data_IF_148206403595
#
_entry.id   IF_148206403595
#
_cell.length_a   1.000
_cell.length_b   1.000
_cell.length_c   1.000
_cell.angle_alpha   90.00
_cell.angle_beta   90.00
_cell.angle_gamma   90.00
#
_symmetry.space_group_name_H-M   'P 1'
#
loop_
_entity.id
_entity.type
_entity.pdbx_description
1 polymer ?
#
# COMPACT_ATOMS: atom_id res chain seq x y z
N UNK A 1 16.03 2.60 -22.90
CA UNK A 1 16.56 1.95 -21.58
C UNK A 1 15.23 0.42 -21.80
N UNK A 2 15.65 -0.57 -21.92
CA UNK A 2 14.05 -1.76 -21.74
C UNK A 2 13.69 -1.18 -20.08
N UNK A 3 12.09 -1.15 -20.38
CA UNK A 3 11.53 -1.88 -18.93
C UNK A 3 11.81 -2.72 -17.96
N UNK A 4 12.95 -3.10 -17.35
CA UNK A 4 13.32 -4.15 -16.67
C UNK A 4 12.07 -4.51 -15.87
N UNK A 5 11.63 -5.62 -15.74
CA UNK A 5 10.55 -6.12 -14.83
C UNK A 5 11.17 -6.49 -13.32
N UNK A 6 10.63 -6.75 -12.04
CA UNK A 6 11.03 -7.00 -10.64
C UNK A 6 12.19 -7.93 -10.73
N UNK A 7 11.42 -9.03 -11.60
CA UNK A 7 12.16 -10.41 -11.82
C UNK A 7 13.15 -10.14 -12.74
N UNK A 8 13.36 -9.42 -13.76
CA UNK A 8 14.40 -9.65 -14.40
C UNK A 8 15.77 -9.07 -13.39
N UNK A 9 15.28 -7.71 -13.20
CA UNK A 9 15.84 -7.18 -11.75
C UNK A 9 16.65 -7.55 -10.92
N UNK A 10 15.75 -8.43 -10.00
CA UNK A 10 16.68 -8.86 -8.94
C UNK A 10 17.29 -10.70 -9.61
N UNK A 11 17.04 -11.63 -10.41
CA UNK A 11 17.74 -11.86 -11.44
C UNK A 11 18.93 -11.71 -11.81
N UNK A 12 18.67 -10.21 -13.32
CA UNK A 12 20.11 -10.11 -13.00
C UNK A 12 21.27 -9.77 -11.67
N UNK A 13 20.80 -8.68 -11.18
CA UNK A 13 21.51 -8.40 -9.72
C UNK A 13 22.24 -9.25 -8.75
N UNK A 14 21.42 -10.49 -8.85
CA UNK A 14 21.40 -11.57 -8.28
C UNK A 14 22.75 -12.12 -8.92
N UNK A 15 23.10 -12.74 -10.35
CA UNK A 15 23.66 -13.11 -11.03
C UNK A 15 24.74 -12.14 -11.22
N UNK A 16 24.82 -11.14 -11.08
CA UNK A 16 26.26 -9.93 -11.29
C UNK A 16 26.55 -10.04 -9.57
N UNK A 17 25.56 -10.25 -8.38
CA UNK A 17 27.06 -10.53 -7.75
C UNK A 17 27.50 -12.00 -7.22
N UNK A 18 27.14 -13.09 -8.41
CA UNK A 18 27.89 -14.06 -8.28
C UNK A 18 26.97 -15.07 -7.31
N UNK A 19 25.55 -14.54 -6.31
CA UNK A 19 24.88 -15.44 -5.95
C UNK A 19 24.04 -16.85 -6.64
N UNK A 20 23.58 -17.69 -6.20
CA UNK A 20 22.75 -19.04 -6.09
C UNK A 20 21.61 -18.51 -5.80
N UNK A 21 20.00 -18.64 -6.30
CA UNK A 21 18.91 -18.39 -5.73
C UNK A 21 18.88 -18.48 -3.85
N UNK A 22 19.39 -19.82 -3.54
CA UNK A 22 19.60 -20.33 -1.91
C UNK A 22 20.94 -19.80 -1.66
N UNK A 23 21.67 -18.52 -1.97
CA UNK A 23 23.26 -17.91 -1.80
C UNK A 23 22.07 -16.44 -1.41
N UNK A 24 21.44 -16.27 -2.00
CA UNK A 24 20.39 -14.96 -1.98
C UNK A 24 19.51 -15.07 -0.49
N UNK A 25 19.06 -16.31 -0.71
CA UNK A 25 17.64 -16.25 0.40
C UNK A 25 18.67 -16.79 1.93
N UNK A 26 19.79 -17.39 1.97
CA UNK A 26 20.65 -17.27 3.00
C UNK A 26 21.07 -15.78 3.50
N UNK A 27 21.66 -14.80 2.30
CA UNK A 27 22.28 -13.68 2.65
C UNK A 27 20.92 -12.46 3.23
N UNK A 28 19.73 -12.80 2.53
CA UNK A 28 18.70 -11.57 2.39
C UNK A 28 17.76 -12.59 3.82
N UNK A 29 17.88 -13.32 4.25
CA UNK A 29 17.30 -13.84 5.54
C UNK A 29 15.75 -14.23 5.14
N UNK A 30 15.55 -15.03 4.19
CA UNK A 30 14.33 -15.09 3.50
C UNK A 30 14.24 -16.45 3.29
N UNK A 31 13.14 -17.24 3.12
CA UNK A 31 13.17 -18.36 2.35
C UNK A 31 13.31 -18.79 0.72
N UNK A 32 14.00 -19.81 0.48
CA UNK A 32 14.30 -20.22 -0.99
C UNK A 32 13.05 -19.69 -1.73
N UNK A 33 11.92 -19.97 -1.12
CA UNK A 33 10.18 -19.82 -1.66
C UNK A 33 10.28 -18.29 -2.55
N UNK A 34 10.79 -17.75 -1.39
CA UNK A 34 9.67 -15.89 -1.57
C UNK A 34 11.26 -15.42 -2.54
N UNK A 35 12.18 -15.93 -2.82
CA UNK A 35 13.37 -15.52 -3.93
C UNK A 35 12.64 -16.36 -5.59
N UNK A 36 12.36 -17.74 -5.10
CA UNK A 36 11.94 -18.33 -6.99
C UNK A 36 10.47 -17.83 -7.20
N UNK A 37 9.55 -17.28 -6.34
CA UNK A 37 7.93 -16.16 -6.11
C UNK A 37 8.46 -14.90 -7.55
N UNK A 38 9.64 -14.44 -6.56
CA UNK A 38 9.87 -13.09 -7.03
C UNK A 38 10.51 -13.17 -8.22
N UNK A 39 12.07 -13.97 -8.40
CA UNK A 39 12.19 -14.26 -9.56
C UNK A 39 11.54 -14.84 -11.13
N UNK A 40 10.35 -15.58 -10.50
CA UNK A 40 9.26 -16.42 -11.17
C UNK A 40 8.22 -14.91 -12.09
N UNK A 41 8.29 -13.76 -11.08
CA UNK A 41 6.90 -13.08 -11.65
C UNK A 41 5.68 -13.15 -10.64
N UNK A 42 5.96 -14.32 -9.60
CA UNK A 42 4.55 -14.62 -9.00
C UNK A 42 4.34 -13.57 -8.20
N UNK A 43 5.23 -12.72 -7.52
CA UNK A 43 5.33 -11.40 -7.26
C UNK A 43 5.32 -10.44 -7.42
N UNK A 44 4.31 -9.85 -7.81
CA UNK A 44 4.25 -8.29 -8.33
C UNK A 44 4.82 -7.10 -7.50
N UNK A 45 4.35 -7.54 -5.97
CA UNK A 45 5.15 -6.50 -4.98
C UNK A 45 5.17 -6.85 -3.98
N UNK A 46 6.04 -6.27 -3.02
CA UNK A 46 6.79 -6.65 -1.96
C UNK A 46 6.46 -6.19 -0.66
N UNK A 47 6.10 -6.88 0.54
CA UNK A 47 5.76 -6.38 2.06
C UNK A 47 6.77 -5.33 2.17
N UNK A 48 6.73 -4.86 3.19
CA UNK A 48 8.09 -3.67 3.28
C UNK A 48 9.45 -4.38 3.94
N UNK A 49 8.76 -5.38 4.86
CA UNK A 49 10.27 -6.35 5.47
C UNK A 49 10.93 -7.23 4.59
N UNK A 50 10.21 -7.66 3.66
CA UNK A 50 10.79 -8.44 2.62
C UNK A 50 11.53 -7.71 1.61
N UNK A 51 11.07 -6.72 1.53
CA UNK A 51 11.87 -5.69 0.08
C UNK A 51 12.58 -5.15 0.77
N UNK A 52 13.08 -4.83 2.49
CA UNK A 52 14.37 -4.56 2.88
C UNK A 52 15.50 -5.56 3.15
N UNK A 53 14.61 -6.64 3.33
CA UNK A 53 15.68 -7.99 3.25
C UNK A 53 16.45 -8.40 2.33
N UNK A 54 15.63 -8.09 0.63
CA UNK A 54 15.92 -8.77 -0.26
C UNK A 54 17.36 -7.27 -0.94
N UNK A 55 16.47 -6.11 -0.51
CA UNK A 55 17.73 -5.02 -0.52
C UNK A 55 18.89 -5.16 0.00
N UNK A 56 19.29 -5.79 1.12
CA UNK A 56 20.32 -6.11 1.66
C UNK A 56 21.23 -7.09 1.33
N UNK A 57 20.21 -8.12 0.92
CA UNK A 57 21.04 -9.35 0.36
C UNK A 57 21.85 -8.87 -1.17
N UNK A 58 21.17 -8.13 -1.61
CA UNK A 58 21.46 -7.38 -3.32
C UNK A 58 22.13 -6.20 -3.55
N UNK A 59 22.41 -6.03 -2.00
CA UNK A 59 23.47 -4.75 -1.71
C UNK A 59 22.73 -3.72 -2.48
N UNK A 60 21.57 -3.33 -2.49
CA UNK A 60 21.01 -2.11 -3.49
C UNK A 60 19.91 -1.36 -2.30
N UNK A 61 19.97 -0.26 -2.28
CA UNK A 61 18.59 0.39 -1.95
C UNK A 61 17.14 -0.42 -2.25
N UNK A 62 16.33 -0.02 -1.01
CA UNK A 62 15.05 -0.32 -1.36
C UNK A 62 14.09 0.35 -1.73
N UNK A 63 14.33 1.47 -1.98
CA UNK A 63 13.65 2.14 -3.23
C UNK A 63 13.89 1.51 -4.67
N UNK A 64 14.72 1.18 -5.16
CA UNK A 64 15.16 0.92 -6.43
C UNK A 64 14.42 -0.20 -6.85
N UNK A 65 14.19 -1.39 -5.57
CA UNK A 65 13.03 -2.70 -5.62
C UNK A 65 11.59 -1.74 -6.06
N UNK A 66 11.32 -0.94 -4.94
CA UNK A 66 9.84 -0.26 -4.77
C UNK A 66 9.26 0.15 -6.39
N UNK A 67 10.65 0.83 -6.54
CA UNK A 67 10.10 1.29 -8.24
C UNK A 67 10.00 0.46 -9.13
N UNK A 68 10.32 -0.74 -9.59
CA UNK A 68 9.69 -1.37 -10.17
C UNK A 68 8.56 -2.30 -10.02
N UNK A 69 8.17 -2.38 -8.44
CA UNK A 69 7.07 -2.69 -8.20
C UNK A 69 5.65 -2.39 -9.18
N UNK A 70 4.84 -3.65 -9.39
CA UNK A 70 3.59 -3.42 -10.32
C UNK A 70 2.33 -4.01 -9.35
N UNK A 71 2.08 -2.60 -9.09
CA UNK A 71 0.75 -2.75 -7.91
C UNK A 71 -0.39 -3.31 -9.11
N UNK A 72 -1.21 -4.23 -8.81
CA UNK A 72 -2.23 -4.12 -9.62
C UNK A 72 -3.31 -3.31 -9.48
N UNK A 73 -3.79 -2.78 -10.96
CA UNK A 73 -4.75 -1.34 -10.71
C UNK A 73 -6.02 -2.26 -10.49
N UNK A 74 -6.28 -2.20 -9.03
CA UNK A 74 -7.75 -1.84 -8.59
C UNK A 74 -8.51 -0.91 -9.45
N UNK A 75 -9.39 -1.80 -9.90
CA UNK A 75 -10.22 -0.72 -10.72
C UNK A 75 -11.36 0.12 -9.88
N UNK A 76 -11.63 0.16 -8.48
CA UNK A 76 -11.35 1.02 -8.03
C UNK A 76 -11.44 2.59 -7.98
N UNK A 77 -12.41 3.45 -9.04
CA UNK A 77 -11.99 4.48 -9.30
C UNK A 77 -11.93 5.25 -7.90
N UNK A 78 -10.53 6.04 -7.52
CA UNK A 78 -10.15 6.89 -6.39
C UNK A 78 -11.44 8.10 -6.23
N UNK A 79 -12.12 8.28 -5.07
CA UNK A 79 -13.12 9.04 -5.36
C UNK A 79 -12.76 10.13 -5.39
N UNK A 80 -13.67 11.32 -6.03
CA UNK A 80 -12.95 12.47 -6.29
C UNK A 80 -12.29 13.24 -4.68
N UNK A 81 -11.32 14.14 -5.12
CA UNK A 81 -10.69 14.63 -4.03
C UNK A 81 -12.28 15.90 -3.03
N UNK A 82 -12.56 16.42 -4.37
CA UNK A 82 -13.89 17.31 -3.74
C UNK A 82 -15.51 16.84 -2.86
N UNK A 83 -15.41 15.61 -4.01
CA UNK A 83 -16.65 14.85 -2.79
C UNK A 83 -16.15 14.23 -2.05
N UNK A 84 -14.44 13.87 -1.15
CA UNK A 84 -14.23 13.82 0.05
C UNK A 84 -14.36 14.92 0.66
N UNK A 85 -13.84 15.84 0.18
CA UNK A 85 -14.00 16.93 1.36
C UNK A 85 -15.52 17.83 1.50
N UNK A 86 -16.66 17.69 0.34
CA UNK A 86 -17.90 17.79 1.20
C UNK A 86 -18.48 16.67 2.28
N UNK A 87 -17.91 15.14 2.13
CA UNK A 87 -18.12 14.50 2.79
C UNK A 87 -17.88 14.70 4.31
N UNK A 88 -16.69 15.39 4.83
CA UNK A 88 -15.83 15.77 5.34
C UNK A 88 -16.67 16.44 6.12
N UNK A 89 -16.90 17.74 5.60
CA UNK A 89 -17.94 19.02 6.16
C UNK A 89 -19.37 18.40 6.61
N UNK A 90 -20.40 17.41 5.57
CA UNK A 90 -21.33 17.27 6.07
C UNK A 90 -21.34 16.13 7.44
N UNK A 91 -20.28 16.02 7.50
CA UNK A 91 -20.02 14.72 9.04
C UNK A 91 -19.66 15.99 9.93
N UNK A 92 -19.07 16.89 9.49
CA UNK A 92 -18.52 18.05 10.71
C UNK A 92 -19.88 18.66 11.19
N UNK A 93 -20.39 18.80 10.10
CA UNK A 93 -22.13 19.50 10.73
C UNK A 93 -23.20 18.88 11.19
N UNK A 94 -23.09 17.85 11.15
CA UNK A 94 -23.93 16.64 12.39
C UNK A 94 -24.50 15.73 11.32
N UNK A 95 -24.43 15.58 10.16
CA UNK A 95 -25.15 14.97 9.04
C UNK A 95 -24.66 13.64 8.82
N UNK A 96 -25.15 12.76 10.28
CA UNK A 96 -24.22 11.46 10.17
C UNK A 96 -24.90 10.52 9.45
N UNK A 97 -26.39 10.42 9.10
CA UNK A 97 -27.29 9.33 8.07
C UNK A 97 -27.04 9.65 6.28
N UNK A 98 -27.77 8.81 5.68
CA UNK A 98 -27.70 9.27 4.31
C UNK A 98 -26.53 9.25 3.41
N UNK A 99 -25.44 9.47 4.07
CA UNK A 99 -24.67 9.81 3.02
C UNK A 99 -24.53 7.77 2.42
N UNK A 100 -23.35 8.17 1.38
CA UNK A 100 -23.53 7.23 0.30
C UNK A 100 -21.32 7.23 0.06
N UNK A 101 -21.68 5.51 -0.20
CA UNK A 101 -19.90 5.24 -0.11
C UNK A 101 -19.82 5.47 -1.82
N UNK A 102 -18.60 6.77 -2.17
CA UNK A 102 -18.52 6.99 -3.18
C UNK A 102 -17.54 5.68 -4.50
N UNK A 103 -17.43 4.50 -3.80
CA UNK A 103 -16.72 3.50 -4.19
C UNK A 103 -18.10 2.70 -4.69
N UNK A 104 -18.82 2.51 -3.59
CA UNK A 104 -19.67 1.42 -3.63
C UNK A 104 -21.54 1.46 -3.73
N UNK A 105 -21.79 3.47 -3.63
CA UNK A 105 -23.11 3.98 -3.25
C UNK A 105 -23.82 3.40 -2.07
N UNK A 106 -23.24 2.01 -1.90
CA UNK A 106 -24.14 2.00 0.40
C UNK A 106 -23.92 3.16 0.73
N UNK A 107 -24.69 2.64 1.98
CA UNK A 107 -24.65 3.66 3.22
C UNK A 107 -23.26 3.63 4.02
N UNK A 108 -22.72 5.39 4.51
CA UNK A 108 -21.83 5.04 5.01
C UNK A 108 -22.39 5.22 6.35
N UNK A 109 -21.19 4.51 7.62
CA UNK A 109 -21.91 4.70 9.26
C UNK A 109 -20.42 5.66 9.56
N UNK A 110 -21.08 6.94 9.48
CA UNK A 110 -20.62 8.22 9.94
C UNK A 110 -20.21 8.22 11.34
N UNK A 111 -19.42 9.00 12.04
CA UNK A 111 -18.93 9.45 13.58
C UNK A 111 -18.24 10.99 13.32
N UNK A 112 -18.22 11.59 14.19
CA UNK A 112 -17.44 12.74 14.47
C UNK A 112 -16.31 11.92 16.03
N UNK A 113 -15.50 12.05 15.82
CA UNK A 113 -14.15 11.71 16.81
C UNK A 113 -13.60 12.79 17.74
N UNK A 114 -14.14 12.91 18.53
CA UNK A 114 -13.46 13.88 19.85
C UNK A 114 -12.32 13.65 19.84
N UNK A 115 -11.48 14.51 19.56
CA UNK A 115 -9.68 14.27 20.21
C UNK A 115 -9.39 15.55 20.90
N UNK A 116 -8.01 15.55 21.42
CA UNK A 116 -7.07 16.54 21.79
C UNK A 116 -5.58 16.85 20.58
N UNK A 117 -5.47 18.22 20.26
CA UNK A 117 -4.32 18.45 19.57
C UNK A 117 -3.46 18.63 20.73
N UNK A 118 -1.88 18.55 20.03
CA UNK A 118 -0.48 18.82 20.81
C UNK A 118 -0.59 19.43 21.90
N UNK A 119 -1.45 20.89 22.12
CA UNK A 119 -1.75 21.86 23.06
C UNK A 119 -2.94 21.72 23.79
N UNK A 120 -3.82 20.48 24.00
CA UNK A 120 -4.83 20.09 24.68
C UNK A 120 -6.26 20.93 23.89
N UNK A 121 -5.75 20.94 22.83
CA UNK A 121 -7.26 22.04 22.23
C UNK A 121 -8.30 20.98 21.80
N UNK A 122 -9.60 20.65 22.28
CA UNK A 122 -10.61 19.71 20.99
C UNK A 122 -10.21 20.32 19.96
N UNK A 123 -10.38 18.90 19.00
CA UNK A 123 -10.20 18.77 17.37
C UNK A 123 -11.60 17.84 17.00
N UNK A 124 -12.46 18.47 16.75
CA UNK A 124 -13.17 17.06 15.61
C UNK A 124 -12.83 16.68 14.26
N UNK A 125 -12.89 15.05 14.07
CA UNK A 125 -12.18 14.26 13.28
C UNK A 125 -13.45 13.56 12.32
N UNK A 126 -13.86 14.12 11.32
CA UNK A 126 -14.80 13.23 10.83
C UNK A 126 -14.18 11.84 10.53
N UNK A 127 -15.09 10.79 11.02
CA UNK A 127 -14.98 9.22 10.25
C UNK A 127 -15.90 8.79 9.83
N UNK A 128 -16.16 8.35 8.65
CA UNK A 128 -17.23 7.14 8.06
C UNK A 128 -16.33 6.18 7.53
N UNK A 129 -17.13 5.00 7.44
CA UNK A 129 -16.52 3.34 7.52
C UNK A 129 -17.82 2.79 6.18
N UNK A 130 -17.89 2.26 5.32
CA UNK A 130 -18.53 1.40 4.53
C UNK A 130 -18.57 0.43 5.12
N UNK A 131 -20.19 -0.25 5.13
CA UNK A 131 -20.48 -1.40 5.42
C UNK A 131 -20.11 -3.05 4.19
N UNK A 132 -19.88 -2.47 3.18
CA UNK A 132 -19.96 -3.50 1.86
C UNK A 132 -18.49 -3.52 1.57
N UNK A 133 -17.37 -2.33 1.32
CA UNK A 133 -16.62 -2.14 0.83
C UNK A 133 -14.86 -1.57 1.98
N UNK A 134 -14.12 -1.47 1.70
CA UNK A 134 -12.85 -0.90 1.80
C UNK A 134 -13.00 0.42 2.14
N UNK A 135 -13.60 0.96 2.01
CA UNK A 135 -13.78 2.42 1.86
C UNK A 135 -13.61 3.51 3.45
N UNK A 136 -12.80 3.78 4.30
CA UNK A 136 -12.75 3.94 5.22
C UNK A 136 -11.99 5.52 4.97
N UNK A 137 -12.95 6.64 5.44
CA UNK A 137 -12.30 7.85 5.75
C UNK A 137 -11.84 7.97 7.08
N UNK A 138 -10.69 8.66 7.14
CA UNK A 138 -10.10 9.20 8.43
C UNK A 138 -9.54 11.05 8.60
#
# INVERSE_FOLDING_TARGET
MEKKTLAEFVSSRREEIGLSQKGLANKSNLDLSIIESVESGQELFLATSIRQKLAKGLKIESKAIKSLEKHPKTNKADPSPDYIEELKLRILDGQLSGNACPVCKSELVCRVAEMLDLHDNPVKHPKARCSKCPFLLR
#
